data_IF_420891141967
#
_entry.id   IF_420891141967
#
_cell.length_a   1.000
_cell.length_b   1.000
_cell.length_c   1.000
_cell.angle_alpha   90.00
_cell.angle_beta   90.00
_cell.angle_gamma   90.00
#
_symmetry.space_group_name_H-M   'P 1'
#
loop_
_entity.id
_entity.type
_entity.pdbx_description
1 polymer ?
#
# COMPACT_ATOMS: atom_id res chain seq x y z
N UNK A 1 -9.14 -9.69 1.11
CA UNK A 1 -7.58 -10.05 1.40
C UNK A 1 -6.68 -9.66 2.15
N UNK A 2 -6.49 -10.48 2.96
CA UNK A 2 -5.77 -10.28 4.58
C UNK A 2 -4.52 -9.66 3.96
N UNK A 3 -4.48 -8.60 5.17
CA UNK A 3 -3.17 -7.84 5.20
C UNK A 3 -2.72 -7.29 6.24
N UNK A 4 -1.53 -7.28 6.89
CA UNK A 4 -1.11 -6.68 7.98
C UNK A 4 -0.26 -5.25 8.07
N UNK A 5 -1.03 -4.22 8.39
CA UNK A 5 0.02 -2.53 8.33
C UNK A 5 0.45 -2.45 9.81
N UNK A 6 1.81 -2.03 9.59
CA UNK A 6 2.14 -1.07 10.76
C UNK A 6 2.77 0.19 10.24
N UNK A 7 2.31 1.43 11.09
CA UNK A 7 2.77 2.43 10.52
C UNK A 7 3.75 3.13 11.54
N UNK A 8 4.86 3.80 11.89
CA UNK A 8 5.52 4.69 12.63
C UNK A 8 5.72 6.09 12.66
N UNK A 9 5.35 6.67 13.37
CA UNK A 9 5.45 7.91 13.36
C UNK A 9 6.27 8.70 14.33
N UNK A 10 6.75 9.86 14.08
CA UNK A 10 7.19 10.81 15.44
C UNK A 10 7.45 12.29 14.82
N UNK A 11 7.01 12.63 16.19
CA UNK A 11 7.14 14.50 15.85
C UNK A 11 8.40 14.94 17.02
N UNK A 12 8.51 16.27 16.69
CA UNK A 12 9.20 17.15 17.77
C UNK A 12 8.67 18.57 17.39
N UNK A 13 9.26 19.30 19.17
CA UNK A 13 8.39 20.53 19.03
C UNK A 13 9.25 21.15 19.72
N UNK A 14 9.99 22.44 19.54
CA UNK A 14 10.66 23.38 20.45
C UNK A 14 9.63 24.73 20.65
N UNK A 15 8.80 25.06 21.76
CA UNK A 15 8.82 26.40 22.02
C UNK A 15 9.76 27.56 22.25
N UNK A 16 9.48 28.32 21.76
CA UNK A 16 10.04 29.24 22.56
C UNK A 16 9.39 29.76 23.58
N UNK A 17 10.76 29.72 24.90
CA UNK A 17 10.67 30.10 26.11
C UNK A 17 11.37 31.57 26.30
N UNK A 18 9.68 32.46 25.84
CA UNK A 18 9.86 33.86 26.13
C UNK A 18 9.97 33.73 28.24
N UNK A 19 11.11 34.43 28.57
CA UNK A 19 11.26 35.35 29.27
C UNK A 19 10.41 36.57 29.56
N UNK A 20 9.08 36.66 29.93
CA UNK A 20 8.23 37.30 30.15
C UNK A 20 8.76 38.93 30.88
N UNK A 21 9.69 39.73 29.71
CA UNK A 21 10.30 40.85 30.47
C UNK A 21 10.68 41.81 29.17
N UNK A 22 9.99 42.62 29.12
CA UNK A 22 10.34 43.26 27.66
C UNK A 22 9.19 43.64 26.34
N UNK A 23 8.66 44.66 26.68
CA UNK A 23 7.77 45.25 25.30
C UNK A 23 8.59 45.35 24.55
N UNK A 24 9.01 44.59 22.98
CA UNK A 24 9.36 45.19 21.79
C UNK A 24 8.75 43.58 21.45
N UNK A 25 8.08 43.52 20.29
CA UNK A 25 7.57 42.62 19.49
C UNK A 25 7.91 42.16 18.31
N UNK A 26 8.93 41.21 18.99
CA UNK A 26 9.61 40.09 17.42
C UNK A 26 9.37 38.61 18.92
N UNK A 27 8.18 38.12 18.36
CA UNK A 27 7.64 36.59 18.97
C UNK A 27 8.58 35.59 18.04
N UNK A 28 9.31 35.20 18.66
CA UNK A 28 10.32 34.02 18.21
C UNK A 28 9.34 32.99 18.32
N UNK A 29 9.12 32.40 16.86
CA UNK A 29 7.76 31.44 16.33
C UNK A 29 8.37 30.07 16.78
N UNK A 30 8.21 29.28 17.60
CA UNK A 30 8.45 27.86 17.93
C UNK A 30 8.36 27.28 16.66
N UNK A 31 9.28 26.25 16.40
CA UNK A 31 9.42 25.12 15.41
C UNK A 31 9.27 23.96 15.73
N UNK A 32 8.87 23.08 14.63
CA UNK A 32 8.35 21.99 14.90
C UNK A 32 7.92 20.98 13.92
N UNK A 33 8.43 19.88 13.83
CA UNK A 33 8.99 18.93 12.56
C UNK A 33 8.27 17.61 12.98
N UNK A 34 7.14 16.55 11.92
CA UNK A 34 7.15 15.38 12.04
C UNK A 34 7.38 14.86 10.71
N UNK A 35 7.99 12.91 10.88
CA UNK A 35 7.65 12.14 10.30
C UNK A 35 7.27 10.97 10.47
N UNK A 36 7.08 10.41 9.70
CA UNK A 36 6.75 8.87 9.29
C UNK A 36 6.47 8.03 8.41
N UNK A 37 6.46 6.50 9.09
CA UNK A 37 6.61 5.57 8.09
C UNK A 37 6.13 4.48 8.00
N UNK A 38 5.97 3.29 7.08
CA UNK A 38 5.71 2.17 7.42
C UNK A 38 5.49 1.10 6.66
N UNK A 39 5.11 0.01 6.97
CA UNK A 39 5.60 -1.48 6.49
C UNK A 39 4.22 -1.85 6.20
N UNK A 40 3.80 -3.44 5.02
CA UNK A 40 3.04 -3.80 4.91
C UNK A 40 3.03 -5.55 4.58
N UNK A 41 2.59 -5.94 4.84
CA UNK A 41 2.53 -7.28 4.48
C UNK A 41 1.30 -7.99 3.97
N UNK A 42 1.44 -8.84 2.56
CA UNK A 42 0.36 -8.71 1.92
C UNK A 42 0.74 -10.72 1.71
N UNK A 43 -0.12 -11.64 2.12
CA UNK A 43 0.49 -12.75 1.77
C UNK A 43 -0.01 -13.09 0.44
N UNK A 44 0.63 -14.05 -0.26
CA UNK A 44 1.14 -14.45 -1.92
C UNK A 44 0.27 -15.60 -1.92
N UNK A 45 0.05 -16.74 -1.02
CA UNK A 45 -0.40 -17.63 -1.19
C UNK A 45 0.36 -18.67 0.10
N UNK A 46 -0.26 -20.02 0.01
CA UNK A 46 0.30 -21.09 0.84
C UNK A 46 0.80 -21.96 0.33
N UNK A 47 2.14 -22.97 1.19
CA UNK A 47 2.66 -23.63 1.19
C UNK A 47 1.68 -25.30 1.51
N UNK A 48 1.14 -26.14 0.61
CA UNK A 48 0.79 -27.19 0.59
C UNK A 48 1.77 -28.61 1.07
N UNK A 49 2.16 -28.85 1.73
CA UNK A 49 2.34 -30.46 2.42
C UNK A 49 2.00 -31.02 2.45
N UNK A 50 2.01 -32.40 1.69
CA UNK A 50 1.34 -33.61 1.65
C UNK A 50 1.90 -34.94 1.70
N UNK A 51 2.18 -35.85 2.03
CA UNK A 51 2.93 -37.27 1.87
C UNK A 51 3.06 -37.14 0.24
N UNK A 52 1.97 -37.15 -0.66
CA UNK A 52 2.44 -37.19 -1.91
C UNK A 52 3.21 -35.84 -2.92
N UNK A 53 2.60 -34.70 -1.99
CA UNK A 53 3.43 -33.90 -3.32
C UNK A 53 3.74 -32.58 -2.31
N UNK A 54 4.38 -31.32 -2.98
CA UNK A 54 4.36 -30.33 -2.03
C UNK A 54 4.36 -29.17 -2.74
N UNK A 55 3.39 -27.91 -3.27
CA UNK A 55 2.97 -26.95 -4.24
C UNK A 55 2.46 -25.73 -3.52
N UNK A 56 3.11 -25.06 -3.83
CA UNK A 56 2.88 -23.57 -3.81
C UNK A 56 0.74 -22.75 -4.44
N UNK A 57 0.56 -22.53 -3.48
CA UNK A 57 -0.97 -22.47 -4.11
C UNK A 57 -1.36 -20.58 -3.79
N UNK A 58 -0.79 -20.01 -5.24
CA UNK A 58 -0.73 -18.38 -5.08
C UNK A 58 -2.54 -18.21 -5.14
N UNK A 59 -2.73 -16.87 -4.30
CA UNK A 59 -4.02 -16.53 -3.96
C UNK A 59 -4.18 -15.50 -4.57
N UNK A 60 -3.82 -15.02 -5.93
CA UNK A 60 -3.66 -13.70 -6.63
C UNK A 60 -3.63 -14.89 -7.94
N UNK A 61 -5.18 -15.04 -8.07
CA UNK A 61 -4.58 -15.83 -9.88
C UNK A 61 -4.74 -15.28 -10.89
N UNK A 62 -3.83 -14.14 -11.03
CA UNK A 62 -3.57 -12.57 -12.29
C UNK A 62 -3.28 -13.56 -13.94
N UNK A 63 -2.85 -14.49 -13.60
CA UNK A 63 -2.50 -15.30 -14.54
C UNK A 63 -3.95 -15.66 -15.32
N UNK A 64 -5.11 -16.10 -14.80
CA UNK A 64 -6.14 -16.55 -14.75
C UNK A 64 -6.96 -15.74 -15.43
N UNK A 65 -7.15 -15.05 -14.89
CA UNK A 65 -7.94 -13.20 -15.10
C UNK A 65 -7.18 -12.87 -16.87
N UNK A 66 -5.80 -12.83 -16.19
CA UNK A 66 -5.45 -12.54 -18.04
C UNK A 66 -5.96 -13.11 -18.99
N UNK A 67 -5.89 -14.66 -18.67
CA UNK A 67 -6.43 -15.50 -19.60
C UNK A 67 -7.66 -15.32 -20.06
N UNK A 68 -8.48 -14.96 -19.26
CA UNK A 68 -9.58 -14.65 -19.24
C UNK A 68 -10.34 -13.17 -19.81
N UNK A 69 -9.21 -12.36 -19.72
CA UNK A 69 -9.51 -11.05 -20.34
C UNK A 69 -8.74 -11.34 -21.69
N UNK A 70 -8.25 -12.28 -22.17
CA UNK A 70 -7.27 -12.51 -23.56
C UNK A 70 -8.45 -13.11 -24.31
N UNK A 71 -9.08 -14.30 -24.05
CA UNK A 71 -10.05 -15.46 -24.61
C UNK A 71 -11.64 -14.52 -24.57
N UNK A 72 -11.72 -13.46 -23.81
CA UNK A 72 -12.73 -12.83 -23.95
C UNK A 72 -12.94 -11.62 -24.98
N UNK A 73 -11.19 -10.76 -25.46
CA UNK A 73 -11.08 -9.71 -25.75
C UNK A 73 -11.30 -10.62 -27.53
N UNK A 74 -10.42 -11.62 -27.66
CA UNK A 74 -10.61 -12.47 -29.12
C UNK A 74 -11.90 -12.85 -29.31
N UNK A 75 -12.79 -13.84 -28.41
CA UNK A 75 -14.11 -13.69 -28.62
C UNK A 75 -15.06 -12.93 -28.75
N UNK A 76 -14.86 -11.33 -28.37
CA UNK A 76 -15.25 -10.13 -28.78
C UNK A 76 -14.74 -9.68 -30.29
N UNK A 77 -13.81 -10.01 -30.83
CA UNK A 77 -13.47 -9.51 -31.65
C UNK A 77 -13.80 -10.09 -32.76
N UNK A 78 -13.78 -11.68 -32.44
CA UNK A 78 -14.44 -12.36 -33.87
C UNK A 78 -16.09 -12.14 -33.70
N UNK A 79 -16.71 -12.01 -32.32
CA UNK A 79 -18.04 -11.80 -33.16
C UNK A 79 -18.34 -10.49 -33.61
N UNK A 80 -17.07 -9.32 -33.32
CA UNK A 80 -17.40 -8.23 -34.12
C UNK A 80 -17.39 -8.30 -35.17
N UNK A 81 -16.32 -9.00 -35.78
CA UNK A 81 -16.13 -9.05 -37.22
C UNK A 81 -17.17 -9.81 -38.19
N UNK A 82 -18.38 -10.71 -37.68
CA UNK A 82 -19.01 -11.62 -37.65
C UNK A 82 -20.54 -10.69 -38.34
N UNK A 83 -20.41 -9.34 -37.17
CA UNK A 83 -21.51 -8.67 -37.72
C UNK A 83 -21.41 -7.66 -38.70
N UNK A 84 -19.99 -7.45 -38.86
CA UNK A 84 -19.23 -6.32 -40.01
C UNK A 84 -20.00 -7.43 -41.49
#
# INVERSE_FOLDING_TARGET
>A
MASVAYGFGGGFGEGSSGDASGEDGNTSSGSGGGGGGGVVAKPIGALEITDEHTRFVRFDDRKRLFGAAVLGGAVGWLLGRVRE
#
